data_IF_401486778403
#
_entry.id   IF_401486778403
#
_cell.length_a   1.000
_cell.length_b   1.000
_cell.length_c   1.000
_cell.angle_alpha   90.00
_cell.angle_beta   90.00
_cell.angle_gamma   90.00
#
_symmetry.space_group_name_H-M   'P 1'
#
loop_
_entity.id
_entity.type
_entity.pdbx_description
1 polymer ?
#
# COMPACT_ATOMS: atom_id res chain seq x y z
N UNK A 1 -1.81 9.00 -20.72
CA UNK A 1 -1.34 9.75 -19.56
C UNK A 1 0.16 9.11 -18.88
N UNK A 2 1.01 10.03 -18.30
CA UNK A 2 2.11 9.66 -17.75
C UNK A 2 2.36 9.53 -15.93
N UNK A 3 3.37 8.48 -15.90
CA UNK A 3 3.82 8.15 -14.47
C UNK A 3 4.82 8.91 -13.93
N UNK A 4 4.54 9.44 -13.26
CA UNK A 4 5.55 10.15 -12.47
C UNK A 4 6.21 9.49 -11.18
N UNK A 5 7.75 9.61 -10.91
CA UNK A 5 7.78 8.60 -10.00
C UNK A 5 9.13 9.30 -8.87
N UNK A 6 9.46 9.24 -7.80
CA UNK A 6 10.40 9.44 -6.89
C UNK A 6 11.09 8.99 -5.51
N UNK A 7 11.85 9.27 -4.85
CA UNK A 7 12.14 8.44 -3.80
C UNK A 7 13.18 7.32 -4.09
N UNK A 8 13.56 6.96 -3.18
CA UNK A 8 14.23 4.90 -3.05
C UNK A 8 14.34 4.57 -4.28
N UNK A 9 15.07 4.28 -4.86
CA UNK A 9 15.58 3.13 -6.51
C UNK A 9 16.84 2.65 -6.46
N UNK A 10 17.07 2.24 -5.12
CA UNK A 10 18.75 1.37 -5.15
C UNK A 10 18.12 0.11 -5.44
N UNK A 11 17.37 -0.33 -5.73
CA UNK A 11 16.57 -1.82 -6.39
C UNK A 11 15.75 -1.42 -8.16
N UNK A 12 15.87 -0.35 -8.54
CA UNK A 12 14.83 0.10 -9.47
C UNK A 12 13.49 0.14 -8.95
N UNK A 13 12.78 0.34 -8.23
CA UNK A 13 11.52 0.28 -7.32
C UNK A 13 10.66 1.44 -8.58
N UNK A 14 11.41 1.98 -8.79
CA UNK A 14 10.84 3.66 -9.86
C UNK A 14 10.45 3.09 -10.95
N UNK A 15 11.07 1.99 -11.40
CA UNK A 15 10.73 1.25 -12.91
C UNK A 15 11.34 2.25 -14.09
N UNK A 16 12.27 2.90 -13.32
CA UNK A 16 12.70 4.08 -14.68
C UNK A 16 14.07 3.20 -15.64
N UNK A 17 14.74 2.52 -15.24
CA UNK A 17 14.98 1.85 -16.12
C UNK A 17 16.73 2.61 -15.27
N UNK A 18 17.09 2.58 -14.42
CA UNK A 18 18.30 3.11 -14.22
C UNK A 18 18.33 3.52 -12.73
N UNK A 19 18.18 2.49 -12.26
CA UNK A 19 18.84 2.33 -10.52
C UNK A 19 19.58 3.03 -10.06
N UNK A 20 19.72 4.30 -9.14
CA UNK A 20 20.33 4.91 -8.57
C UNK A 20 20.22 4.89 -6.97
N UNK A 21 20.81 5.64 -5.92
CA UNK A 21 20.36 5.42 -4.73
C UNK A 21 18.67 5.89 -4.21
N UNK A 22 18.92 6.83 -4.79
CA UNK A 22 17.00 7.70 -4.52
C UNK A 22 17.23 8.90 -5.90
N UNK A 23 15.95 9.30 -5.95
CA UNK A 23 15.44 10.05 -6.71
C UNK A 23 14.57 11.48 -5.81
N UNK A 24 15.39 12.81 -5.71
CA UNK A 24 14.68 13.62 -4.82
C UNK A 24 13.73 14.65 -5.36
N UNK A 25 13.62 14.92 -6.79
CA UNK A 25 12.62 15.20 -7.69
C UNK A 25 11.71 14.27 -8.14
N UNK A 26 10.78 14.39 -8.97
CA UNK A 26 9.34 13.62 -9.98
C UNK A 26 10.40 13.89 -11.06
N UNK A 27 10.44 12.19 -11.58
CA UNK A 27 10.70 12.21 -12.77
C UNK A 27 9.73 11.38 -13.48
N UNK A 28 9.31 11.70 -15.16
CA UNK A 28 8.61 10.32 -15.78
C UNK A 28 9.52 8.95 -16.02
N UNK A 29 8.55 8.22 -15.53
CA UNK A 29 8.86 6.94 -15.65
C UNK A 29 9.00 6.53 -17.09
N UNK A 30 10.19 6.50 -17.84
CA UNK A 30 10.12 6.08 -19.57
C UNK A 30 9.39 4.99 -19.37
N UNK A 31 8.07 5.18 -20.38
CA UNK A 31 7.69 4.38 -21.12
C UNK A 31 8.86 4.47 -22.45
N UNK A 32 8.92 3.64 -22.98
CA UNK A 32 9.14 3.28 -24.96
C UNK A 32 7.48 3.17 -25.18
N UNK A 33 7.53 4.06 -26.16
CA UNK A 33 5.89 3.90 -26.26
C UNK A 33 5.70 2.31 -26.88
N UNK A 34 4.34 2.38 -26.35
CA UNK A 34 3.64 1.17 -26.29
C UNK A 34 4.07 0.18 -24.93
N UNK A 35 4.56 0.39 -23.91
CA UNK A 35 5.12 -0.46 -23.06
C UNK A 35 4.07 -0.54 -21.39
N UNK A 36 3.71 1.20 -21.81
CA UNK A 36 2.68 0.93 -20.32
C UNK A 36 1.38 1.82 -20.66
N UNK A 37 0.32 0.90 -21.07
CA UNK A 37 -1.03 1.39 -21.65
C UNK A 37 -1.91 2.06 -19.98
N UNK A 38 -1.32 3.59 -19.46
CA UNK A 38 -1.99 4.19 -18.71
C UNK A 38 -3.05 4.58 -19.10
N UNK A 39 -4.27 4.48 -17.76
CA UNK A 39 -5.43 5.13 -17.56
C UNK A 39 -5.44 5.69 -16.11
N UNK A 40 -6.95 6.33 -16.49
CA UNK A 40 -7.33 7.07 -14.79
C UNK A 40 -7.44 5.82 -14.09
N UNK A 41 -8.13 4.69 -13.74
CA UNK A 41 -7.91 3.75 -13.83
C UNK A 41 -6.64 2.77 -13.00
N UNK A 42 -5.67 2.85 -13.60
CA UNK A 42 -4.32 2.80 -13.53
C UNK A 42 -3.97 2.63 -11.91
N UNK A 43 -3.07 1.68 -11.52
CA UNK A 43 -3.22 1.75 -9.88
C UNK A 43 -1.82 1.19 -9.88
N UNK A 44 -1.05 2.56 -8.97
CA UNK A 44 0.01 1.61 -8.62
C UNK A 44 0.50 1.01 -7.06
N UNK A 45 0.85 0.13 -6.83
CA UNK A 45 1.16 -0.82 -5.24
C UNK A 45 2.41 -0.63 -5.24
N UNK A 46 2.99 -0.08 -4.32
CA UNK A 46 4.24 0.68 -4.01
C UNK A 46 4.41 -0.72 -2.72
N UNK A 47 5.29 -2.18 -2.37
CA UNK A 47 5.72 -2.38 -1.30
C UNK A 47 7.09 -1.58 -0.62
N UNK A 48 7.60 -2.63 -0.30
CA UNK A 48 9.02 -2.79 0.69
C UNK A 48 9.92 -2.11 -0.27
N UNK A 49 9.94 -2.67 -1.46
CA UNK A 49 11.30 -2.36 -2.39
C UNK A 49 10.65 -2.83 -3.71
N UNK A 50 10.02 -3.24 -3.80
CA UNK A 50 9.37 -3.50 -5.05
C UNK A 50 7.98 -2.11 -5.60
N UNK A 51 7.58 -2.11 -6.58
CA UNK A 51 6.71 -1.61 -7.44
C UNK A 51 5.50 -2.31 -8.32
N UNK A 52 4.07 -2.90 -8.13
CA UNK A 52 3.30 -3.41 -9.07
C UNK A 52 2.52 -2.37 -9.46
N UNK A 53 2.36 -2.26 -10.74
CA UNK A 53 1.60 -1.77 -11.99
C UNK A 53 0.33 -2.28 -12.36
N UNK A 54 -1.05 -1.89 -11.53
CA UNK A 54 -1.96 -2.85 -12.53
C UNK A 54 -3.00 -1.48 -13.53
N UNK A 55 -3.30 -1.85 -14.63
CA UNK A 55 -4.26 -1.67 -15.62
C UNK A 55 -4.83 -2.75 -15.83
N UNK A 56 -5.86 -2.21 -17.13
CA UNK A 56 -6.65 -3.06 -17.68
C UNK A 56 -6.84 -4.58 -17.45
N UNK A 57 -6.53 -4.87 -15.90
CA UNK A 57 -6.38 -6.35 -15.61
C UNK A 57 -4.88 -6.90 -16.09
N UNK A 58 -4.21 -6.25 -16.59
CA UNK A 58 -2.63 -6.26 -16.59
C UNK A 58 -1.79 -5.92 -15.09
N UNK A 59 -1.11 -6.94 -14.97
CA UNK A 59 -0.14 -6.54 -14.06
C UNK A 59 1.29 -6.25 -14.80
N UNK A 60 1.84 -5.47 -14.00
CA UNK A 60 3.35 -5.15 -14.12
C UNK A 60 4.26 -4.70 -12.67
N UNK A 61 5.65 -5.22 -13.00
CA UNK A 61 6.51 -5.22 -11.59
C UNK A 61 7.59 -4.55 -12.07
N UNK A 62 8.35 -3.64 -10.72
CA UNK A 62 9.71 -3.82 -11.05
C UNK A 62 10.80 -3.34 -9.59
N UNK A 63 11.61 -3.23 -9.31
CA UNK A 63 12.37 -3.21 -7.75
C UNK A 63 12.65 -4.46 -7.41
N UNK A 64 13.09 -4.48 -6.21
CA UNK A 64 13.29 -5.63 -5.67
C UNK A 64 12.96 -7.27 -5.69
N UNK A 65 13.64 -8.06 -6.09
CA UNK A 65 12.80 -9.87 -6.25
C UNK A 65 13.64 -10.49 -5.51
N UNK A 66 14.53 -10.43 -4.79
CA UNK A 66 15.07 -11.67 -4.07
C UNK A 66 14.37 -13.32 -3.67
N UNK A 67 13.71 -12.05 -3.20
CA UNK A 67 12.04 -13.31 -2.88
C UNK A 67 11.37 -13.86 -4.02
N UNK A 68 11.03 -13.10 -4.62
CA UNK A 68 10.24 -13.47 -6.03
C UNK A 68 9.02 -12.58 -5.66
N UNK A 69 9.23 -11.38 -5.35
CA UNK A 69 7.62 -10.61 -4.92
C UNK A 69 7.50 -9.98 -5.79
N UNK A 70 7.41 -9.99 -6.97
CA UNK A 70 7.45 -9.17 -8.13
C UNK A 70 6.71 -10.68 -9.18
N UNK A 71 6.59 -11.73 -8.98
CA UNK A 71 5.63 -12.57 -9.45
C UNK A 71 6.65 -13.13 -10.93
N UNK A 72 7.53 -12.96 -10.95
CA UNK A 72 8.12 -13.00 -12.96
C UNK A 72 8.82 -14.58 -12.88
N UNK A 73 8.47 -14.94 -11.86
CA UNK A 73 9.07 -16.27 -11.90
C UNK A 73 10.57 -16.62 -12.29
N UNK A 74 11.35 -15.81 -12.71
CA UNK A 74 12.67 -15.15 -12.40
C UNK A 74 13.48 -15.23 -11.57
N UNK A 75 15.30 -15.21 -11.75
CA UNK A 75 16.31 -15.78 -10.71
C UNK A 75 16.95 -14.39 -10.47
N UNK A 76 16.26 -12.85 -11.22
CA UNK A 76 16.73 -11.73 -11.69
C UNK A 76 16.42 -11.17 -9.92
N UNK A 77 17.04 -10.77 -9.13
CA UNK A 77 17.36 -9.82 -7.83
C UNK A 77 16.54 -8.63 -7.99
N UNK A 78 16.75 -8.18 -9.08
CA UNK A 78 16.42 -6.48 -9.46
C UNK A 78 15.68 -6.36 -10.73
N UNK A 79 14.35 -5.82 -10.57
CA UNK A 79 13.62 -5.49 -12.06
C UNK A 79 13.87 -3.79 -12.08
N UNK A 80 14.83 -3.11 -12.87
CA UNK A 80 14.76 -1.85 -12.96
C UNK A 80 14.03 -1.37 -13.98
N UNK A 81 12.78 -1.72 -14.72
CA UNK A 81 12.05 -1.35 -15.59
C UNK A 81 10.50 -2.17 -15.06
N UNK A 82 9.49 -1.81 -15.45
CA UNK A 82 8.03 -2.30 -15.45
C UNK A 82 8.25 -3.16 -16.40
N UNK A 83 8.37 -4.65 -16.29
CA UNK A 83 8.24 -5.70 -16.71
C UNK A 83 7.05 -6.16 -16.30
N UNK A 84 6.23 -6.81 -17.61
CA UNK A 84 4.92 -7.53 -17.89
C UNK A 84 4.76 -8.94 -16.69
N UNK A 85 4.27 -8.92 -16.11
CA UNK A 85 3.92 -10.42 -15.08
C UNK A 85 2.96 -11.25 -15.84
N UNK A 86 3.54 -12.54 -15.61
CA UNK A 86 2.58 -13.51 -16.08
C UNK A 86 1.68 -14.06 -15.14
N UNK A 87 0.33 -13.68 -14.97
CA UNK A 87 -0.69 -13.89 -14.26
C UNK A 87 -1.31 -15.02 -14.47
N UNK A 88 -2.18 -15.89 -13.55
CA UNK A 88 -2.77 -16.97 -14.09
C UNK A 88 -4.05 -16.78 -14.33
N UNK A 89 -4.91 -15.41 -13.95
CA UNK A 89 -5.98 -14.68 -14.49
C UNK A 89 -5.61 -12.85 -13.91
N UNK A 90 -6.58 -12.32 -14.74
CA UNK A 90 -6.69 -11.06 -14.13
C UNK A 90 -7.15 -10.53 -12.86
N UNK A 91 -6.23 -9.82 -12.47
CA UNK A 91 -6.24 -9.38 -11.17
C UNK A 91 -7.73 -8.06 -11.09
N UNK A 92 -8.42 -8.38 -10.08
CA UNK A 92 -9.14 -7.16 -9.98
C UNK A 92 -8.70 -6.18 -8.67
N UNK A 93 -7.52 -6.76 -7.94
CA UNK A 93 -7.44 -6.18 -6.11
C UNK A 93 -5.58 -6.91 -6.69
N UNK A 94 -4.94 -6.31 -6.15
CA UNK A 94 -3.37 -6.34 -5.91
C UNK A 94 -3.08 -5.89 -4.48
N UNK A 95 -2.28 -6.20 -3.46
CA UNK A 95 -1.67 -5.49 -2.51
C UNK A 95 -0.17 -6.36 -2.05
N UNK A 96 0.48 -5.36 -1.99
CA UNK A 96 1.71 -5.57 -1.60
C UNK A 96 2.28 -5.68 -0.48
N UNK A 97 3.12 -6.38 0.30
CA UNK A 97 3.93 -6.20 1.40
C UNK A 97 4.97 -5.93 1.33
N UNK A 98 5.66 -6.36 2.62
CA UNK A 98 7.47 -6.07 2.84
C UNK A 98 8.22 -6.53 1.71
N UNK A 99 8.02 -8.00 1.06
CA UNK A 99 8.72 -8.92 0.34
C UNK A 99 7.57 -9.65 -0.06
N UNK A 100 6.93 -9.39 -0.44
CA UNK A 100 5.59 -10.51 -0.73
C UNK A 100 4.51 -9.61 -1.72
N UNK A 101 3.43 -10.21 -2.62
CA UNK A 101 2.68 -9.72 -3.29
C UNK A 101 1.01 -10.86 -3.07
N UNK A 102 -0.01 -10.07 -2.96
CA UNK A 102 -1.20 -11.00 -2.84
C UNK A 102 -1.79 -10.29 -4.76
N UNK A 103 -2.67 -11.01 -5.43
CA UNK A 103 -3.73 -10.89 -6.06
C UNK A 103 -4.55 -11.45 -6.05
N UNK A 104 -6.04 -10.81 -6.56
CA UNK A 104 -6.86 -11.51 -6.19
C UNK A 104 -7.76 -11.11 -7.57
N UNK A 105 -8.42 -12.29 -8.04
CA UNK A 105 -9.25 -12.31 -9.39
C UNK A 105 -10.59 -11.94 -9.11
N UNK A 106 -11.84 -11.78 -9.93
CA UNK A 106 -12.81 -11.57 -10.03
C UNK A 106 -14.09 -12.34 -9.54
N UNK A 107 -13.38 -13.47 -9.53
CA UNK A 107 -13.81 -15.18 -8.73
C UNK A 107 -13.81 -15.12 -7.38
N UNK A 108 -13.10 -14.03 -6.62
CA UNK A 108 -12.50 -13.96 -5.44
C UNK A 108 -11.86 -15.22 -4.76
N UNK A 109 -10.98 -15.52 -5.79
CA UNK A 109 -9.78 -16.78 -5.84
C UNK A 109 -8.24 -15.52 -5.45
N UNK A 110 -7.43 -16.17 -4.51
CA UNK A 110 -6.52 -14.96 -4.32
C UNK A 110 -5.22 -15.56 -4.98
N UNK A 111 -4.35 -14.90 -4.88
CA UNK A 111 -2.75 -15.49 -5.59
C UNK A 111 -1.97 -14.70 -4.76
N UNK A 112 -1.04 -15.57 -4.71
CA UNK A 112 0.54 -14.87 -4.04
C UNK A 112 1.81 -15.23 -4.38
N UNK A 113 2.60 -13.90 -4.14
CA UNK A 113 4.28 -14.52 -4.40
C UNK A 113 4.97 -13.86 -3.75
N UNK A 114 6.70 -14.14 -3.75
CA UNK A 114 7.11 -13.65 -2.26
C UNK A 114 7.79 -14.63 -1.49
N UNK A 115 8.15 -13.88 -0.73
CA UNK A 115 8.60 -14.44 0.70
C UNK A 115 6.75 -15.29 1.79
N UNK A 116 7.40 -16.42 2.39
CA UNK A 116 6.62 -17.19 3.26
C UNK A 116 6.95 -17.50 4.12
N UNK A 117 7.87 -16.75 4.82
CA UNK A 117 8.83 -17.17 6.11
C UNK A 117 7.59 -17.46 7.47
N UNK A 118 7.02 -16.31 6.91
CA UNK A 118 6.22 -16.35 8.31
C UNK A 118 4.64 -16.40 8.37
N UNK A 119 4.37 -17.58 6.94
CA UNK A 119 3.33 -17.78 6.53
C UNK A 119 2.07 -16.77 5.94
N UNK A 120 2.84 -15.13 5.57
CA UNK A 120 1.90 -13.94 4.79
C UNK A 120 1.93 -14.22 3.79
N UNK A 121 1.89 -15.49 3.18
CA UNK A 121 1.24 -15.95 1.55
C UNK A 121 0.19 -16.69 1.82
N UNK A 122 0.06 -17.29 3.12
CA UNK A 122 -1.23 -18.29 3.31
C UNK A 122 -0.61 -19.53 2.57
N UNK A 123 0.47 -20.01 2.26
CA UNK A 123 0.87 -21.53 1.90
C UNK A 123 1.51 -22.09 2.78
N UNK A 124 1.98 -23.42 2.23
CA UNK A 124 2.55 -24.57 3.23
C UNK A 124 3.98 -23.74 3.65
N UNK A 125 4.20 -24.13 4.70
CA UNK A 125 5.48 -23.79 5.49
C UNK A 125 6.78 -23.89 5.03
N UNK A 126 6.79 -25.04 4.51
CA UNK A 126 7.32 -25.82 2.94
C UNK A 126 8.27 -24.45 2.10
N UNK A 127 7.27 -23.91 2.06
CA UNK A 127 7.33 -22.57 0.89
C UNK A 127 7.86 -21.65 1.51
N UNK A 128 8.91 -21.60 1.23
CA UNK A 128 9.67 -20.33 2.00
C UNK A 128 9.85 -18.58 1.06
N UNK A 129 9.86 -19.11 -0.09
CA UNK A 129 10.15 -18.59 -1.20
C UNK A 129 9.21 -18.90 -2.24
N UNK A 130 8.19 -18.20 -2.96
CA UNK A 130 7.48 -18.20 -4.32
C UNK A 130 7.48 -17.11 -5.23
N UNK A 131 8.19 -17.70 -6.29
CA UNK A 131 8.58 -16.91 -7.40
C UNK A 131 7.83 -16.55 -8.54
N UNK A 132 7.10 -17.40 -8.52
CA UNK A 132 5.65 -16.39 -9.17
C UNK A 132 4.05 -17.07 -8.44
N UNK A 133 3.33 -16.04 -9.26
CA UNK A 133 2.03 -16.54 -8.38
C UNK A 133 1.19 -17.65 -8.38
N UNK A 134 0.91 -18.13 -6.97
CA UNK A 134 0.27 -19.13 -6.72
C UNK A 134 -0.91 -19.24 -6.52
N UNK A 135 -2.14 -20.03 -5.99
CA UNK A 135 -3.01 -20.06 -5.85
C UNK A 135 -2.83 -20.52 -4.31
N UNK A 136 -3.81 -19.33 -3.17
CA UNK A 136 -3.75 -19.52 -1.77
C UNK A 136 -5.32 -20.31 -1.66
N UNK A 137 -4.78 -21.70 -1.01
CA UNK A 137 -6.04 -22.69 -0.61
C UNK A 137 -6.98 -21.43 0.46
N UNK A 138 -7.69 -20.80 0.16
CA UNK A 138 -8.90 -19.95 1.05
C UNK A 138 -9.75 -20.63 1.26
N UNK A 139 -10.13 -20.91 2.77
CA UNK A 139 -11.22 -21.32 3.37
C UNK A 139 -12.93 -20.80 2.71
N UNK A 140 -12.87 -19.63 2.06
CA UNK A 140 -13.98 -18.77 1.72
C UNK A 140 -13.34 -17.88 0.90
N UNK A 141 -14.45 -17.57 -0.19
CA UNK A 141 -13.82 -16.94 -1.23
C UNK A 141 -14.24 -15.17 -0.48
N UNK A 142 -12.48 -14.33 -1.32
CA UNK A 142 -12.56 -13.13 -0.79
C UNK A 142 -12.52 -12.03 -1.91
N UNK A 143 -13.02 -10.87 -1.18
CA UNK A 143 -12.84 -9.56 -1.93
C UNK A 143 -12.30 -8.20 -2.16
N UNK A 144 -11.41 -8.93 -0.86
CA UNK A 144 -10.23 -7.35 -0.93
C UNK A 144 -9.14 -8.52 0.03
N UNK A 145 -8.15 -7.24 0.08
CA UNK A 145 -6.63 -7.91 0.38
C UNK A 145 -6.21 -6.75 0.98
N UNK A 146 -5.45 -6.82 1.99
CA UNK A 146 -4.61 -6.06 2.88
C UNK A 146 -3.39 -6.69 3.16
N UNK A 147 -1.89 -6.57 2.61
CA UNK A 147 -0.51 -6.71 3.29
C UNK A 147 -0.31 -5.64 4.19
N UNK A 148 0.46 -6.43 5.53
CA UNK A 148 1.15 -5.65 5.91
C UNK A 148 2.84 -6.29 5.63
N UNK A 149 3.50 -5.89 6.74
CA UNK A 149 5.23 -6.21 6.53
C UNK A 149 5.37 -7.85 6.86
N UNK A 150 4.47 -8.61 7.28
CA UNK A 150 4.78 -10.51 7.49
C UNK A 150 3.14 -10.37 8.00
N UNK A 151 2.11 -9.98 7.50
CA UNK A 151 0.17 -10.57 7.50
C UNK A 151 -0.15 -10.28 6.47
N UNK A 152 -1.15 -11.18 6.22
CA UNK A 152 -1.86 -10.58 5.38
C UNK A 152 -3.32 -10.97 5.81
N UNK A 153 -4.53 -10.02 5.46
CA UNK A 153 -5.37 -9.72 5.67
C UNK A 153 -6.76 -9.95 4.73
N UNK A 154 -7.22 -10.96 4.22
CA UNK A 154 -8.46 -11.27 3.45
C UNK A 154 -9.97 -10.34 4.04
N UNK A 155 -10.42 -9.82 3.24
CA UNK A 155 -11.79 -9.42 3.34
C UNK A 155 -12.72 -10.52 2.99
N UNK A 156 -13.51 -11.57 3.38
CA UNK A 156 -14.53 -12.72 2.81
C UNK A 156 -15.46 -11.80 2.44
N UNK A 157 -16.43 -12.22 1.25
CA UNK A 157 -18.08 -12.21 0.37
C UNK A 157 -19.13 -11.95 1.98
N UNK A 158 -18.69 -13.38 2.60
CA UNK A 158 -19.50 -12.88 3.99
C UNK A 158 -19.13 -12.07 4.73
N UNK A 159 -19.51 -10.23 5.02
CA UNK A 159 -19.14 -9.29 5.87
C UNK A 159 -18.50 -9.32 6.81
N UNK A 160 -19.17 -10.58 7.55
CA UNK A 160 -19.31 -10.74 8.60
C UNK A 160 -17.57 -11.42 9.49
N UNK A 161 -16.84 -11.82 8.19
CA UNK A 161 -15.63 -12.64 8.07
C UNK A 161 -14.06 -11.95 7.34
N UNK A 162 -13.74 -12.45 8.19
CA UNK A 162 -11.86 -12.02 8.04
C UNK A 162 -11.14 -13.86 7.62
N UNK A 163 -10.03 -13.79 6.17
CA UNK A 163 -9.45 -14.60 6.35
C UNK A 163 -7.93 -14.61 6.78
N UNK A 164 -6.63 -14.60 8.13
CA UNK A 164 -5.92 -13.97 7.98
C UNK A 164 -4.87 -14.92 7.99
N UNK A 165 -3.34 -14.75 8.02
CA UNK A 165 -2.40 -15.86 8.22
C UNK A 165 -0.91 -14.73 8.00
N UNK A 166 -0.12 -15.80 8.09
CA UNK A 166 1.23 -14.44 8.39
C UNK A 166 1.70 -14.19 9.82
N UNK A 167 2.53 -13.35 10.29
CA UNK A 167 3.24 -13.48 11.41
C UNK A 167 1.67 -12.46 12.48
N UNK A 168 1.74 -13.02 13.64
CA UNK A 168 0.15 -13.07 14.44
C UNK A 168 1.33 -12.53 16.18
N UNK A 169 2.30 -12.42 16.23
CA UNK A 169 3.53 -12.14 17.92
C UNK A 169 2.61 -10.73 18.40
N UNK A 170 2.45 -9.82 17.72
CA UNK A 170 2.06 -8.42 17.81
C UNK A 170 0.09 -8.31 17.98
N UNK A 171 -0.90 -9.46 17.57
CA UNK A 171 -2.08 -9.16 18.10
C UNK A 171 -2.57 -8.83 15.96
N UNK A 172 -1.61 -8.79 15.42
CA UNK A 172 -1.94 -8.35 13.89
C UNK A 172 -3.01 -9.01 12.86
N UNK A 173 -3.06 -10.74 13.55
CA UNK A 173 -4.23 -11.54 13.24
C UNK A 173 -5.23 -11.40 13.66
N UNK A 174 -5.77 -10.06 14.14
CA UNK A 174 -7.11 -10.00 15.03
C UNK A 174 -7.88 -10.91 15.60
N UNK A 175 -6.35 -11.96 16.59
CA UNK A 175 -7.42 -13.15 17.09
C UNK A 175 -8.41 -12.90 18.51
N UNK A 176 -9.60 -13.21 18.93
CA UNK A 176 -10.07 -12.68 20.01
C UNK A 176 -9.53 -12.87 21.07
N UNK A 177 -8.34 -13.83 21.14
CA UNK A 177 -7.98 -14.69 22.33
C UNK A 177 -6.47 -13.80 22.47
N UNK A 178 -6.21 -12.80 21.87
CA UNK A 178 -4.85 -12.14 21.71
C UNK A 178 -3.88 -12.67 21.26
N UNK A 179 -2.80 -12.46 20.97
CA UNK A 179 -1.76 -12.46 20.48
C UNK A 179 -1.12 -13.75 20.13
N UNK A 180 -0.78 -14.54 18.91
CA UNK A 180 -0.50 -15.49 18.38
C UNK A 180 0.99 -15.62 18.49
N UNK A 181 1.83 -16.97 19.42
CA UNK A 181 3.02 -17.60 19.69
C UNK A 181 3.87 -18.11 17.97
N UNK A 182 3.57 -18.69 17.52
CA UNK A 182 3.14 -19.16 16.01
C UNK A 182 2.77 -18.27 15.42
N UNK A 183 3.74 -18.13 13.82
CA UNK A 183 3.30 -17.94 12.53
C UNK A 183 2.00 -18.74 11.75
N UNK A 184 1.10 -18.13 11.27
CA UNK A 184 0.42 -18.43 10.79
C UNK A 184 0.00 -18.79 9.25
N UNK A 185 0.33 -20.26 8.62
CA UNK A 185 1.08 -20.57 7.22
C UNK A 185 -0.57 -20.93 6.72
N UNK A 186 -1.31 -21.65 7.28
CA UNK A 186 -3.31 -21.17 6.59
C UNK A 186 -3.98 -20.18 6.76
N UNK A 187 -4.74 -19.59 5.76
CA UNK A 187 -5.83 -18.56 6.18
C UNK A 187 -6.46 -19.30 6.93
N UNK A 188 -6.89 -18.52 8.48
CA UNK A 188 -7.61 -18.58 9.39
C UNK A 188 -8.54 -17.76 9.56
N UNK A 189 -10.17 -18.08 9.82
CA UNK A 189 -11.68 -17.09 9.35
C UNK A 189 -11.45 -16.72 11.05
N UNK A 190 -11.80 -15.77 11.02
CA UNK A 190 -11.71 -14.55 12.18
C UNK A 190 -13.35 -14.20 11.93
N UNK A 191 -13.68 -14.30 12.55
CA UNK A 191 -15.36 -13.85 12.62
C UNK A 191 -15.63 -12.15 13.54
N UNK A 192 -16.64 -11.60 13.21
CA UNK A 192 -17.06 -10.13 14.14
C UNK A 192 -18.41 -10.16 14.48
N UNK A 193 -19.00 -9.28 15.21
CA UNK A 193 -20.45 -9.06 15.32
C UNK A 193 -21.40 -8.22 14.52
N UNK A 194 -20.05 -7.54 13.92
CA UNK A 194 -20.27 -6.34 12.89
C UNK A 194 -19.92 -6.84 11.67
N UNK A 195 -20.89 -6.07 10.56
CA UNK A 195 -20.10 -6.23 8.94
C UNK A 195 -18.95 -5.39 9.04
N UNK A 196 -17.85 -5.83 7.92
CA UNK A 196 -16.94 -5.59 7.43
C UNK A 196 -16.53 -4.80 6.51
N UNK A 197 -16.83 -3.25 6.19
CA UNK A 197 -16.66 -2.54 5.00
C UNK A 197 -15.52 -2.74 4.19
N UNK A 198 -14.35 -2.68 5.03
CA UNK A 198 -12.90 -2.34 4.15
C UNK A 198 -11.62 -2.85 5.05
N UNK A 199 -10.93 -3.52 4.96
CA UNK A 199 -9.64 -3.87 5.79
C UNK A 199 -7.82 -3.07 5.47
N UNK A 200 -7.32 -3.18 6.33
CA UNK A 200 -6.31 -2.55 6.00
C UNK A 200 -5.04 -2.87 7.16
N UNK A 201 -3.89 -2.79 6.59
CA UNK A 201 -2.51 -3.33 7.22
C UNK A 201 -1.41 -2.27 7.06
N UNK A 202 -1.31 -2.18 8.39
CA UNK A 202 0.13 -1.51 8.78
C UNK A 202 1.53 -2.57 8.86
N UNK A 203 2.64 -1.65 9.69
CA UNK A 203 3.74 -3.08 9.83
C UNK A 203 3.47 -3.53 10.71
N UNK A 204 2.65 -3.67 11.28
CA UNK A 204 2.28 -4.94 12.64
C UNK A 204 0.75 -4.97 13.34
N UNK A 205 0.13 -4.03 12.63
CA UNK A 205 -1.39 -3.70 12.85
C UNK A 205 -2.37 -3.80 11.53
N UNK A 206 -3.37 -4.00 11.96
CA UNK A 206 -4.30 -4.39 11.19
C UNK A 206 -5.28 -3.45 11.28
N UNK A 207 -6.24 -3.01 10.74
CA UNK A 207 -7.39 -1.98 10.82
C UNK A 207 -8.57 -2.67 10.03
N UNK A 208 -9.69 -2.24 10.80
CA UNK A 208 -10.87 -3.04 10.15
C UNK A 208 -12.05 -2.07 10.04
N UNK A 209 -12.39 -1.39 8.88
CA UNK A 209 -13.70 -0.66 9.22
C UNK A 209 -15.07 -1.26 9.16
N UNK A 210 -15.81 -1.00 9.80
CA UNK A 210 -17.16 -1.30 9.40
C UNK A 210 -18.36 -0.62 8.63
N UNK A 211 -19.47 -1.13 8.88
CA UNK A 211 -20.50 -0.63 7.86
C UNK A 211 -21.03 0.40 8.76
N UNK A 212 -21.21 0.28 9.93
CA UNK A 212 -21.42 1.72 11.20
C UNK A 212 -20.73 3.03 11.18
N UNK A 213 -19.45 2.64 10.43
CA UNK A 213 -18.36 3.51 10.40
C UNK A 213 -17.12 3.13 11.36
N UNK A 214 -17.97 2.46 12.13
CA UNK A 214 -16.60 2.47 13.57
C UNK A 214 -15.41 1.53 12.82
N UNK A 215 -14.34 1.89 13.71
CA UNK A 215 -13.15 1.39 13.04
C UNK A 215 -12.59 0.38 14.18
N UNK A 216 -12.22 -0.80 14.39
CA UNK A 216 -10.95 -1.47 15.13
C UNK A 216 -9.74 -1.70 14.86
N UNK A 217 -8.01 -1.51 15.52
CA UNK A 217 -7.49 -1.65 15.53
C UNK A 217 -6.81 -2.47 16.09
N UNK A 218 -5.84 -3.48 15.92
CA UNK A 218 -5.06 -4.85 16.24
C UNK A 218 -4.10 -4.47 16.18
N UNK A 219 -3.18 -5.46 16.86
CA UNK A 219 -1.49 -5.71 17.22
C UNK A 219 -0.98 -4.73 17.98
N UNK A 220 0.42 -4.08 17.17
CA UNK A 220 1.14 -3.48 17.90
C UNK A 220 0.92 -2.12 18.43
N UNK A 221 0.77 -1.82 19.83
CA UNK A 221 0.38 -0.03 20.02
C UNK A 221 1.68 0.60 20.35
N UNK A 222 2.80 0.02 20.09
CA UNK A 222 4.08 0.84 20.06
C UNK A 222 4.25 2.46 20.19
N UNK A 223 3.73 2.76 18.77
CA UNK A 223 3.17 4.17 18.49
C UNK A 223 1.83 4.73 18.49
N UNK A 224 1.03 3.84 19.20
CA UNK A 224 -0.48 4.07 19.05
C UNK A 224 -1.17 3.97 19.79
N UNK A 225 -1.84 4.87 20.28
CA UNK A 225 -2.75 4.38 21.61
C UNK A 225 -4.34 4.33 20.23
N UNK A 226 -4.65 2.95 20.40
CA UNK A 226 -5.62 2.62 19.50
C UNK A 226 -7.19 3.07 19.64
N UNK A 227 -7.43 2.92 21.01
CA UNK A 227 -8.89 3.73 21.12
C UNK A 227 -9.01 5.10 21.12
N UNK A 228 -8.03 6.22 21.14
CA UNK A 228 -7.46 7.43 20.39
C UNK A 228 -8.17 7.69 19.23
N UNK A 229 -6.91 6.16 18.54
CA UNK A 229 -7.50 6.72 17.20
C UNK A 229 -8.85 6.45 16.43
N UNK A 230 -9.38 5.01 16.95
CA UNK A 230 -10.66 4.50 17.06
C UNK A 230 -11.87 5.65 17.05
N UNK A 231 -11.54 6.30 18.20
CA UNK A 231 -12.41 7.71 18.34
C UNK A 231 -12.65 8.67 17.27
N UNK A 232 -11.58 8.92 17.24
CA UNK A 232 -10.97 9.90 16.39
C UNK A 232 -11.26 9.89 14.65
N UNK A 233 -11.31 8.95 14.32
CA UNK A 233 -11.44 8.17 12.92
C UNK A 233 -12.48 7.82 12.42
N UNK A 234 -13.48 7.64 13.36
CA UNK A 234 -15.00 6.91 13.53
C UNK A 234 -16.57 7.78 13.43
N UNK A 235 -16.17 8.65 12.29
CA UNK A 235 -16.80 10.49 12.48
C UNK A 235 -17.78 9.58 10.79
N UNK A 236 -18.86 10.11 10.79
CA UNK A 236 -19.61 10.25 9.77
C UNK A 236 -19.25 10.29 8.52
N UNK A 237 -18.44 11.82 8.39
CA UNK A 237 -18.01 11.78 7.55
C UNK A 237 -16.65 11.62 6.91
N UNK A 238 -16.21 10.62 7.08
CA UNK A 238 -14.91 10.25 6.64
C UNK A 238 -15.37 9.44 5.10
N UNK A 239 -14.67 9.97 4.46
CA UNK A 239 -14.69 9.25 3.33
C UNK A 239 -13.45 8.38 2.66
N UNK A 240 -11.96 8.68 2.96
CA UNK A 240 -11.30 7.81 2.56
C UNK A 240 -10.46 7.79 4.49
N UNK A 241 -9.44 6.61 4.42
CA UNK A 241 -8.67 6.13 5.49
C UNK A 241 -7.60 5.38 4.71
N UNK A 242 -6.75 5.76 5.05
CA UNK A 242 -5.11 5.53 4.91
C UNK A 242 -4.52 4.94 5.63
N UNK A 243 -3.98 4.22 5.33
CA UNK A 243 -2.90 3.70 6.82
C UNK A 243 -1.62 3.19 6.21
N UNK A 244 -0.51 3.73 7.50
CA UNK A 244 0.81 3.70 7.05
C UNK A 244 1.09 2.38 8.07
N UNK A 245 2.66 2.54 8.34
CA UNK A 245 3.26 1.72 8.80
C UNK A 245 2.93 2.30 10.47
N UNK A 246 3.23 3.44 10.64
CA UNK A 246 3.12 3.93 11.97
C UNK A 246 2.02 4.89 12.67
N UNK A 247 1.24 5.11 11.30
CA UNK A 247 0.22 6.10 11.35
C UNK A 247 -1.13 5.87 10.66
N UNK A 248 -1.93 6.40 10.89
CA UNK A 248 -3.35 6.28 10.04
C UNK A 248 -3.79 8.18 9.86
N UNK A 249 -4.35 8.23 8.29
CA UNK A 249 -5.04 9.30 8.14
C UNK A 249 -6.46 9.14 7.43
N UNK A 250 -7.38 10.22 7.67
CA UNK A 250 -8.32 10.22 7.34
C UNK A 250 -8.82 11.55 6.56
N UNK A 251 -9.78 11.18 5.62
CA UNK A 251 -9.71 12.19 4.36
C UNK A 251 -11.41 12.55 4.95
N UNK A 252 -11.88 13.98 5.00
CA UNK A 252 -13.05 14.32 5.18
C UNK A 252 -14.00 14.43 4.23
N UNK A 253 -15.18 15.21 4.18
CA UNK A 253 -16.37 15.25 2.67
C UNK A 253 -16.12 16.42 2.34
N UNK A 254 -15.38 17.42 3.70
CA UNK A 254 -15.20 19.19 3.53
C UNK A 254 -13.45 19.13 2.94
N UNK A 255 -13.10 17.98 2.63
CA UNK A 255 -11.56 18.19 2.40
C UNK A 255 -10.81 18.43 3.55
N UNK A 256 -11.33 18.21 4.58
CA UNK A 256 -10.24 18.11 5.73
C UNK A 256 -8.94 16.77 5.95
N UNK A 257 -8.52 16.71 6.70
CA UNK A 257 -7.26 16.02 6.83
C UNK A 257 -7.24 15.67 7.90
N UNK A 258 -7.21 14.01 8.69
CA UNK A 258 -6.70 13.87 10.29
C UNK A 258 -5.85 12.73 10.04
N UNK A 259 -4.79 13.22 11.19
CA UNK A 259 -3.75 12.04 11.39
C UNK A 259 -3.77 11.82 12.57
N UNK A 260 -3.17 10.29 13.06
CA UNK A 260 -3.04 10.31 14.25
C UNK A 260 -1.92 8.72 14.43
N UNK A 261 -0.93 8.90 15.23
CA UNK A 261 -0.20 7.97 15.42
C UNK A 261 1.46 8.68 15.54
N UNK A 262 2.46 8.29 15.29
CA UNK A 262 3.83 8.30 14.97
C UNK A 262 3.94 9.81 14.67
N UNK A 263 4.55 10.53 15.18
CA UNK A 263 4.61 11.93 15.31
C UNK A 263 6.45 12.02 14.53
N UNK A 264 7.41 11.81 14.93
CA UNK A 264 8.64 12.09 14.41
C UNK A 264 9.68 12.59 13.86
N UNK A 265 8.93 11.95 13.01
CA UNK A 265 9.13 12.40 11.21
C UNK A 265 8.41 13.35 10.62
N UNK A 266 7.32 13.90 11.10
CA UNK A 266 6.27 14.54 10.54
C UNK A 266 5.34 13.97 10.35
N UNK A 267 5.02 12.17 10.60
CA UNK A 267 3.87 11.56 9.69
C UNK A 267 2.59 12.47 9.54
N UNK A 268 2.52 12.90 11.07
CA UNK A 268 1.23 13.66 11.15
C UNK A 268 0.75 15.06 11.33
N UNK A 269 1.92 15.82 10.81
CA UNK A 269 1.98 17.44 11.64
C UNK A 269 1.81 17.91 10.61
N UNK A 270 0.56 19.03 10.68
CA UNK A 270 0.27 20.40 10.16
C UNK A 270 -1.20 19.65 8.58
N UNK A 271 -1.20 18.21 8.94
CA UNK A 271 -2.06 17.67 7.93
C UNK A 271 -3.37 18.83 8.08
N UNK A 272 -3.87 18.84 8.84
CA UNK A 272 -4.98 19.76 9.35
C UNK A 272 -4.81 21.16 8.74
N UNK A 273 -4.26 21.40 8.30
CA UNK A 273 -3.94 22.68 7.61
C UNK A 273 -3.73 22.96 5.96
N UNK A 274 -4.00 21.25 5.61
CA UNK A 274 -4.63 21.31 3.94
C UNK A 274 -5.68 21.81 3.94
N UNK A 275 -6.02 21.81 2.84
CA UNK A 275 -7.65 22.69 2.09
C UNK A 275 -7.51 21.85 1.04
N UNK A 276 -9.14 21.61 0.89
CA UNK A 276 -9.95 20.95 -0.56
C UNK A 276 -8.81 19.68 -0.74
N UNK A 277 -8.97 19.09 0.15
CA UNK A 277 -8.11 17.82 -0.43
C UNK A 277 -9.63 16.36 -1.02
N UNK A 278 -9.11 16.01 -1.87
CA UNK A 278 -9.75 14.97 -2.84
C UNK A 278 -9.31 13.69 -3.04
N UNK A 279 -8.29 13.45 -2.26
CA UNK A 279 -7.84 12.15 -2.01
C UNK A 279 -6.60 12.63 -1.41
N UNK A 280 -6.17 11.20 -0.72
CA UNK A 280 -4.87 11.12 0.01
C UNK A 280 -3.97 9.72 -0.27
N UNK A 281 -2.95 9.66 0.10
CA UNK A 281 -2.35 8.39 -0.38
C UNK A 281 -0.90 8.20 1.07
N UNK A 282 -1.19 7.40 1.84
CA UNK A 282 0.04 7.36 3.05
C UNK A 282 0.72 6.17 2.99
N UNK A 283 2.04 6.38 2.76
CA UNK A 283 3.18 5.31 2.62
C UNK A 283 3.17 4.97 4.17
N UNK A 284 4.80 4.19 4.10
CA UNK A 284 5.07 3.55 5.09
C UNK A 284 5.44 4.56 6.05
N UNK A 285 6.10 5.91 6.04
CA UNK A 285 6.53 6.82 7.05
C UNK A 285 5.77 8.42 6.43
N UNK A 286 5.07 8.28 5.37
CA UNK A 286 5.26 9.93 4.51
C UNK A 286 3.71 9.85 4.04
N UNK A 287 3.28 10.83 3.80
CA UNK A 287 1.90 11.36 3.26
C UNK A 287 2.11 12.32 1.79
N UNK A 288 1.05 12.06 0.95
CA UNK A 288 0.79 12.47 -0.14
C UNK A 288 -0.60 13.11 -0.07
N UNK A 289 -1.09 14.20 -0.54
CA UNK A 289 -2.36 14.68 -0.69
C UNK A 289 -2.64 15.29 -1.65
N UNK A 290 -3.81 15.33 -2.35
CA UNK A 290 -4.51 15.98 -3.77
C UNK A 290 -5.02 17.12 -3.60
N UNK A 291 -5.71 18.03 -3.85
CA UNK A 291 -6.28 19.05 -3.87
C UNK A 291 -7.56 19.02 -5.27
N UNK A 292 -8.26 20.00 -4.89
CA UNK A 292 -9.57 19.98 -5.81
C UNK A 292 -8.27 21.23 -7.23
N UNK A 293 -7.25 21.48 -7.14
CA UNK A 293 -6.75 22.41 -7.79
C UNK A 293 -5.32 21.92 -8.70
N UNK A 294 -5.63 20.17 -8.47
CA UNK A 294 -4.66 18.99 -8.85
C UNK A 294 -3.34 19.36 -8.41
N UNK A 295 -3.05 19.93 -7.50
CA UNK A 295 -2.08 20.31 -6.74
C UNK A 295 -1.52 19.20 -5.61
N UNK A 296 -0.50 18.57 -5.77
CA UNK A 296 0.27 17.93 -4.99
C UNK A 296 0.85 18.51 -4.05
N UNK A 297 0.48 17.86 -2.41
CA UNK A 297 1.56 17.62 -1.34
C UNK A 297 1.78 16.91 -1.05
N UNK A 298 3.24 16.57 -0.15
CA UNK A 298 3.97 15.57 0.94
C UNK A 298 4.42 16.07 2.14
N UNK A 299 4.60 15.11 2.85
CA UNK A 299 5.06 15.36 4.06
C UNK A 299 5.81 14.16 4.80
N UNK A 300 6.19 14.37 5.98
CA UNK A 300 6.68 13.43 6.66
C UNK A 300 8.21 13.00 6.54
N UNK A 301 8.65 11.81 6.75
CA UNK A 301 10.12 10.90 6.48
C UNK A 301 10.71 11.22 5.12
N UNK A 302 11.56 11.49 5.01
CA UNK A 302 12.34 11.91 3.54
C UNK A 302 13.60 11.53 3.29
N UNK A 303 14.10 10.46 3.89
CA UNK A 303 15.46 10.08 3.85
C UNK A 303 15.92 9.92 2.47
N UNK A 304 14.86 9.37 1.47
CA UNK A 304 15.50 8.79 0.63
C UNK A 304 15.00 9.84 -1.22
N UNK A 305 14.31 11.04 -0.34
CA UNK A 305 14.01 12.15 -1.20
C UNK A 305 12.44 11.62 -1.61
N UNK A 306 11.62 10.68 -0.71
CA UNK A 306 10.46 10.18 -0.88
C UNK A 306 8.94 11.17 -1.23
N UNK A 307 9.42 12.76 -0.51
CA UNK A 307 8.19 13.64 -0.20
C UNK A 307 8.55 14.45 -1.52
N UNK A 308 9.37 14.74 -2.78
CA UNK A 308 9.94 14.67 -4.11
C UNK A 308 10.16 16.48 -4.01
N UNK A 309 11.07 16.77 -2.93
CA UNK A 309 11.03 18.01 -2.79
C UNK A 309 12.28 18.65 -3.08
N UNK A 310 13.35 17.60 -3.24
CA UNK A 310 15.12 17.74 -4.14
C UNK A 310 15.81 18.05 -2.56
N UNK A 311 15.34 17.14 -1.80
CA UNK A 311 15.99 17.62 -0.32
C UNK A 311 15.83 15.82 0.28
N UNK A 312 16.73 15.52 1.10
CA UNK A 312 16.58 14.13 1.69
C UNK A 312 15.83 14.91 3.24
N UNK A 313 15.70 15.93 4.07
CA UNK A 313 15.17 16.20 5.17
C UNK A 313 13.75 16.06 5.05
N UNK A 314 13.57 15.80 6.66
CA UNK A 314 12.08 15.30 6.79
C UNK A 314 11.26 16.52 6.74
N UNK A 315 9.64 16.43 6.39
CA UNK A 315 9.13 17.22 6.03
C UNK A 315 8.39 17.10 7.24
N UNK A 316 7.88 18.75 8.17
CA UNK A 316 7.39 18.42 8.99
C UNK A 316 6.25 19.30 9.09
N UNK A 317 5.66 20.14 8.07
CA UNK A 317 4.47 20.57 7.26
C UNK A 317 4.33 19.96 5.95
N UNK A 318 3.38 19.84 5.34
CA UNK A 318 2.54 19.45 3.98
C UNK A 318 3.31 20.74 3.18
N UNK A 319 4.16 20.34 2.31
CA UNK A 319 4.75 21.09 1.27
C UNK A 319 4.29 20.88 -0.23
N UNK A 320 4.28 21.73 -0.74
CA UNK A 320 3.60 21.16 -2.88
C UNK A 320 5.21 20.71 -3.22
N UNK A 321 4.56 19.69 -4.25
CA UNK A 321 5.39 18.94 -5.08
C UNK A 321 5.39 19.30 -6.32
N UNK A 322 6.25 20.12 -6.58
CA UNK A 322 5.83 20.43 -8.37
C UNK A 322 6.64 19.39 -9.66
N UNK A 323 5.58 18.71 -10.27
CA UNK A 323 5.81 18.08 -11.52
C UNK A 323 6.26 19.41 -12.36
N UNK A 324 7.42 19.15 -13.48
CA UNK A 324 7.18 19.62 -14.95
C UNK A 324 6.15 20.72 -15.33
N UNK A 325 6.36 21.84 -16.00
CA UNK A 325 5.35 22.73 -15.91
C UNK A 325 4.07 22.40 -16.48
N UNK A 326 2.41 22.17 -15.74
CA UNK A 326 1.48 22.42 -16.39
C UNK A 326 1.09 20.98 -16.41
N UNK A 327 1.51 20.11 -15.94
CA UNK A 327 0.93 18.69 -15.57
C UNK A 327 -0.22 19.18 -14.64
N UNK A 328 -1.11 17.91 -14.36
CA UNK A 328 -2.03 18.10 -13.98
C UNK A 328 -2.14 16.62 -12.88
N UNK A 329 -2.17 16.64 -11.59
CA UNK A 329 -1.73 15.20 -10.94
C UNK A 329 -3.48 14.68 -11.07
N UNK A 330 -4.25 13.47 -11.42
CA UNK A 330 -5.29 12.75 -11.01
C UNK A 330 -5.37 12.01 -10.25
N UNK A 331 -3.99 11.67 -9.59
CA UNK A 331 -3.40 10.14 -8.61
C UNK A 331 -2.13 10.66 -8.21
N UNK A 332 -2.19 9.82 -6.79
CA UNK A 332 -0.99 9.67 -6.02
C UNK A 332 -1.03 8.39 -5.75
N UNK A 333 0.72 7.89 -5.34
CA UNK A 333 0.60 6.47 -4.39
C UNK A 333 1.54 6.62 -3.62
N UNK A 334 1.61 6.29 -2.50
CA UNK A 334 3.00 6.56 -1.72
C UNK A 334 3.18 4.90 -1.00
N UNK A 335 4.28 4.33 -0.99
CA UNK A 335 5.29 3.52 -0.83
C UNK A 335 6.11 3.37 0.49
N UNK A 336 6.90 2.54 0.68
CA UNK A 336 8.24 2.95 1.66
C UNK A 336 8.51 3.68 1.76
N UNK A 337 9.62 4.14 1.05
CA UNK A 337 10.49 4.77 0.63
C UNK A 337 10.46 6.24 -0.98
N UNK A 338 9.29 5.21 -1.85
CA UNK A 338 9.08 5.91 -2.95
C UNK A 338 7.43 6.06 -2.74
N UNK A 339 7.70 7.45 -4.15
CA UNK A 339 6.44 7.75 -4.27
C UNK A 339 5.81 7.58 -5.79
N UNK A 340 4.82 7.64 -6.01
CA UNK A 340 4.47 8.35 -7.46
C UNK A 340 3.35 9.27 -7.58
N UNK A 341 3.20 9.35 -8.85
CA UNK A 341 2.04 10.54 -9.47
C UNK A 341 1.17 9.59 -10.88
N UNK A 342 0.72 10.08 -11.07
CA UNK A 342 -0.34 9.99 -12.44
C UNK A 342 -0.67 11.14 -12.75
N UNK A 343 -0.18 11.66 -13.86
CA UNK A 343 -0.29 12.94 -14.32
C UNK A 343 -1.02 12.95 -15.71
N UNK A 344 -1.81 14.30 -16.20
CA UNK A 344 -2.58 14.24 -17.89
C UNK A 344 -1.38 14.56 -18.31
N UNK A 345 -1.15 14.74 -19.67
CA UNK A 345 -0.53 15.18 -20.61
C UNK A 345 -1.30 16.62 -20.86
N UNK A 346 -0.05 17.85 -21.14
CA UNK A 346 -1.22 19.26 -21.29
C UNK A 346 -2.43 19.03 -22.20
N UNK A 347 -3.57 19.42 -21.98
CA UNK A 347 -4.29 19.87 -22.95
C UNK A 347 -3.81 21.21 -23.99
#
# INVERSE_FOLDING_TARGET
>A
MELWAWGANNYGQLGNGQPCEQVERPLVVGTSPGTLDLNSESKVIPGGGHTLLLTDGRLYAAGWNTKGQCGLGSDQDHVPQFVKVNIPTAFVKVSAGWDFTIGIDKDGVAYGCGSNAFGQLGLESSLKVVKEFREIDMPLKVSSVACGMRHSIFKCDENDKICVCGNGKKGQLCNPEGPLKENTYKPVIVKFDKKICEVKAGQNFTMLEFHDKTKKLFGDTKHMVFSDIEEKLSIDDVIQTEVGWTHVASLHQNGLVQAAGRSDYGQINGVADLKDITKISIGYEHGLALDKSFDLFSWGWNEHGNCGLGHTENVFQPMKVTLEAGRKVINCFAGSGHSFALANNRL
#
